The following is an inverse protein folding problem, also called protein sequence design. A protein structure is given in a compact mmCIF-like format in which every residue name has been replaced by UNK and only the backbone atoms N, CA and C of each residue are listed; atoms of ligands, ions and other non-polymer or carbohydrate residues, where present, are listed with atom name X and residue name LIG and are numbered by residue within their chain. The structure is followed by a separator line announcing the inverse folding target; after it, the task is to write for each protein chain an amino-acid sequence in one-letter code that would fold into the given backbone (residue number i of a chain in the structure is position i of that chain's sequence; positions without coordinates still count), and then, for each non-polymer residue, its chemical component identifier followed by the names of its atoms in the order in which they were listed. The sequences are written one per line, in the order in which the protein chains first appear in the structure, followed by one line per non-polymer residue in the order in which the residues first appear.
data_IF_486060821638
#
_entry.id   IF_486060821638
#
_cell.length_a   1.000
_cell.length_b   1.000
_cell.length_c   1.000
_cell.angle_alpha   90.00
_cell.angle_beta   90.00
_cell.angle_gamma   90.00
#
_symmetry.space_group_name_H-M   'P 1'
#
loop_
_entity.id
_entity.type
_entity.pdbx_description
1 polymer ?
#
# COMPACT_ATOMS: atom_id res chain seq x y z
N UNK A 1 37.03 -26.22 33.98
CA UNK A 1 36.31 -26.11 34.19
C UNK A 1 36.25 -24.32 33.89
N UNK A 2 36.41 -23.79 32.40
CA UNK A 2 36.00 -22.40 32.24
C UNK A 2 34.29 -21.86 31.12
N UNK A 3 33.53 -21.35 32.01
CA UNK A 3 32.82 -21.73 31.22
C UNK A 3 32.50 -19.92 30.11
N UNK A 4 32.79 -20.06 29.34
CA UNK A 4 32.61 -18.84 28.14
C UNK A 4 31.08 -18.86 27.99
N UNK A 5 30.82 -17.52 28.01
CA UNK A 5 29.50 -16.82 27.99
C UNK A 5 29.74 -16.99 26.36
N UNK A 6 28.90 -17.47 25.73
CA UNK A 6 28.61 -17.59 24.00
C UNK A 6 27.70 -16.24 23.88
N UNK A 7 28.06 -15.10 23.08
CA UNK A 7 27.16 -14.17 23.17
C UNK A 7 26.12 -14.49 21.93
N UNK A 8 25.41 -14.57 22.66
CA UNK A 8 24.02 -15.27 20.90
C UNK A 8 23.79 -14.41 19.89
N UNK A 9 24.67 -14.59 18.84
CA UNK A 9 24.23 -14.32 17.86
C UNK A 9 22.66 -13.54 17.85
N UNK A 10 22.70 -12.17 17.82
CA UNK A 10 21.33 -11.62 17.82
C UNK A 10 20.79 -11.85 16.17
N UNK A 11 19.42 -12.79 16.52
CA UNK A 11 18.68 -13.11 15.14
C UNK A 11 18.61 -12.15 13.88
N UNK A 12 18.99 -12.75 12.96
CA UNK A 12 18.30 -12.57 11.51
C UNK A 12 17.92 -11.02 11.92
N UNK A 13 18.42 -9.90 11.11
CA UNK A 13 18.13 -8.85 10.87
C UNK A 13 17.31 -8.51 9.71
N UNK A 14 16.65 -9.63 9.82
CA UNK A 14 15.01 -9.63 8.03
C UNK A 14 14.10 -8.83 8.23
N UNK A 15 14.11 -7.76 8.16
CA UNK A 15 12.86 -6.93 7.26
C UNK A 15 12.08 -6.71 8.48
N UNK A 16 12.58 -5.25 9.78
CA UNK A 16 11.34 -4.82 9.89
C UNK A 16 10.59 -3.88 9.02
N UNK A 17 9.70 -4.01 8.49
CA UNK A 17 8.95 -3.28 7.32
C UNK A 17 9.22 -1.31 8.14
N UNK A 18 9.03 -0.91 7.48
CA UNK A 18 9.48 1.16 7.59
C UNK A 18 8.41 1.42 7.28
N UNK A 19 7.33 2.70 7.54
CA UNK A 19 7.13 3.27 6.83
C UNK A 19 7.73 4.23 5.23
N UNK A 20 9.02 4.46 5.41
CA UNK A 20 9.72 4.83 4.04
C UNK A 20 9.69 3.45 3.13
N UNK A 21 10.16 2.31 3.26
CA UNK A 21 10.10 1.44 2.15
C UNK A 21 8.66 0.97 2.17
N UNK A 22 7.65 1.27 2.82
CA UNK A 22 6.44 0.74 1.82
C UNK A 22 6.02 1.90 1.04
N UNK A 23 6.17 3.41 1.74
CA UNK A 23 6.43 4.46 0.68
C UNK A 23 6.62 4.34 -0.53
N UNK A 24 8.42 4.12 -0.99
CA UNK A 24 8.80 3.74 -1.80
C UNK A 24 8.18 2.66 -3.01
N UNK A 25 7.81 1.87 -2.13
CA UNK A 25 6.63 0.50 -2.82
C UNK A 25 5.22 0.92 -3.25
N UNK A 26 4.58 1.85 -2.46
CA UNK A 26 3.62 2.45 -3.11
C UNK A 26 3.97 3.45 -4.34
N UNK A 27 5.29 4.29 -4.48
CA UNK A 27 5.44 5.09 -5.14
C UNK A 27 5.44 4.04 -6.95
N UNK A 28 5.87 3.17 -6.55
CA UNK A 28 6.30 1.81 -7.81
C UNK A 28 4.79 1.56 -8.47
N UNK A 29 3.87 1.43 -7.30
CA UNK A 29 2.86 0.57 -7.21
C UNK A 29 2.05 2.00 -8.14
N UNK A 30 2.09 3.18 -7.71
CA UNK A 30 1.32 3.84 -8.47
C UNK A 30 1.84 4.05 -10.10
N UNK A 31 2.99 3.98 -10.48
CA UNK A 31 3.96 4.49 -11.77
C UNK A 31 3.30 2.96 -12.27
N UNK A 32 3.01 1.93 -11.90
CA UNK A 32 2.83 0.51 -12.25
C UNK A 32 1.19 0.65 -12.90
N UNK A 33 0.51 1.34 -11.79
CA UNK A 33 -0.92 1.83 -12.27
C UNK A 33 -1.04 2.62 -14.07
N UNK A 34 -0.44 3.91 -13.25
CA UNK A 34 -0.46 4.40 -14.56
C UNK A 34 -0.05 3.75 -16.10
N UNK A 35 1.25 3.20 -15.95
CA UNK A 35 1.28 2.21 -17.22
C UNK A 35 -0.01 1.20 -17.39
N UNK A 36 -0.47 0.67 -16.45
CA UNK A 36 -1.36 -0.49 -16.80
C UNK A 36 -2.89 0.40 -17.24
N UNK A 37 -2.63 1.38 -17.26
CA UNK A 37 -4.35 2.55 -17.33
C UNK A 37 -3.98 2.51 -18.76
N UNK A 38 -2.96 3.05 -19.10
CA UNK A 38 -2.19 3.19 -20.85
C UNK A 38 -2.71 1.88 -21.51
N UNK A 39 -1.85 0.87 -20.83
CA UNK A 39 -2.02 -0.27 -21.96
C UNK A 39 -3.68 -0.37 -22.03
N UNK A 40 -4.40 -0.52 -21.18
CA UNK A 40 -5.79 -0.79 -20.74
C UNK A 40 -6.26 0.18 -21.65
N UNK A 41 -6.23 1.42 -21.91
CA UNK A 41 -6.65 2.38 -23.03
C UNK A 41 -6.44 2.25 -24.54
N UNK A 42 -5.34 1.66 -24.63
CA UNK A 42 -4.74 1.55 -25.96
C UNK A 42 -5.73 0.17 -26.49
N UNK A 43 -5.63 -0.88 -25.53
CA UNK A 43 -6.17 -1.85 -25.86
C UNK A 43 -7.80 -1.76 -26.19
N UNK A 44 -8.35 -1.63 -25.30
CA UNK A 44 -10.26 -0.73 -25.48
C UNK A 44 -10.16 0.24 -26.62
N UNK A 45 -9.07 0.86 -27.41
CA UNK A 45 -9.44 2.24 -27.85
C UNK A 45 -10.47 3.67 -27.27
N UNK A 46 -10.32 3.51 -26.41
CA UNK A 46 -10.42 4.89 -25.44
C UNK A 46 -9.96 6.14 -25.43
N UNK A 47 -10.76 7.07 -25.77
CA UNK A 47 -10.55 8.16 -26.10
C UNK A 47 -9.65 9.06 -25.02
N UNK A 48 -8.64 9.90 -25.35
CA UNK A 48 -8.02 10.98 -24.25
C UNK A 48 -8.80 11.16 -23.06
N UNK A 49 -10.30 12.12 -23.67
CA UNK A 49 -10.93 12.84 -22.97
C UNK A 49 -12.16 11.75 -22.02
N UNK A 50 -11.65 10.35 -21.93
CA UNK A 50 -12.99 10.10 -21.34
C UNK A 50 -12.82 10.22 -19.78
N UNK A 51 -13.72 10.72 -19.58
CA UNK A 51 -13.43 11.43 -18.10
C UNK A 51 -14.33 10.14 -17.42
N UNK A 52 -14.06 9.21 -16.02
CA UNK A 52 -14.58 8.31 -15.13
C UNK A 52 -15.39 9.24 -14.27
N UNK A 53 -16.42 9.04 -13.69
CA UNK A 53 -17.66 9.43 -13.23
C UNK A 53 -16.67 9.74 -11.75
N UNK A 54 -17.03 10.70 -10.74
CA UNK A 54 -16.19 11.09 -9.78
C UNK A 54 -16.46 10.42 -8.74
N UNK A 55 -17.42 9.39 -8.43
CA UNK A 55 -17.35 8.50 -7.51
C UNK A 55 -16.13 7.28 -6.92
N UNK A 56 -15.72 7.33 -5.86
CA UNK A 56 -14.91 6.49 -5.43
C UNK A 56 -15.71 5.06 -5.94
N UNK A 57 -15.25 4.28 -6.17
CA UNK A 57 -15.37 2.69 -6.04
C UNK A 57 -15.03 2.33 -4.30
N UNK A 58 -13.99 2.64 -3.87
CA UNK A 58 -13.33 2.41 -2.02
C UNK A 58 -14.51 3.31 -1.37
N UNK A 59 -15.28 2.28 -0.14
CA UNK A 59 -15.40 3.30 0.85
C UNK A 59 -14.55 2.98 1.68
N UNK A 60 -14.32 4.20 2.53
CA UNK A 60 -13.42 4.45 3.92
C UNK A 60 -13.84 5.76 4.67
N UNK A 61 -14.23 5.36 5.72
CA UNK A 61 -14.26 7.26 6.74
C UNK A 61 -13.73 8.03 5.90
N UNK A 62 -14.07 9.08 6.16
CA UNK A 62 -13.31 10.29 5.46
C UNK A 62 -12.40 10.82 6.32
N UNK A 63 -11.21 11.87 5.72
CA UNK A 63 -10.06 12.00 6.01
C UNK A 63 -10.27 12.93 7.54
N UNK A 64 -10.28 12.89 8.52
CA UNK A 64 -10.00 13.82 9.37
C UNK A 64 -8.79 14.32 9.53
N UNK A 65 -8.81 15.67 9.69
CA UNK A 65 -7.32 16.36 10.07
C UNK A 65 -6.64 15.90 11.79
N UNK A 66 -7.47 15.65 12.60
CA UNK A 66 -7.20 14.47 13.30
C UNK A 66 -7.28 13.32 13.90
N UNK A 67 -7.18 12.52 12.91
CA UNK A 67 -6.91 11.18 12.14
C UNK A 67 -5.23 11.17 13.11
N UNK A 68 -5.06 10.29 14.42
CA UNK A 68 -3.67 9.14 14.58
C UNK A 68 -3.13 8.95 13.89
N UNK A 69 -1.72 8.81 13.54
CA UNK A 69 -0.89 7.82 12.70
C UNK A 69 -1.28 6.27 12.63
N UNK A 70 -2.24 5.91 13.81
CA UNK A 70 -3.10 4.21 13.46
C UNK A 70 -3.92 4.53 12.59
N UNK A 71 -4.75 5.80 12.74
CA UNK A 71 -6.24 5.90 12.20
C UNK A 71 -6.22 5.74 10.68
N UNK A 72 -5.01 6.76 10.50
CA UNK A 72 -4.49 7.02 9.03
C UNK A 72 -4.42 5.54 8.37
N UNK A 73 -3.16 4.87 8.90
CA UNK A 73 -2.74 3.65 8.46
C UNK A 73 -3.55 2.53 8.33
N UNK A 74 -4.88 2.46 9.22
CA UNK A 74 -6.05 1.62 9.31
C UNK A 74 -6.80 1.95 8.26
N UNK A 75 -7.02 3.07 7.79
CA UNK A 75 -7.95 3.55 6.85
C UNK A 75 -6.98 3.21 5.49
N UNK A 76 -6.11 3.35 5.46
CA UNK A 76 -4.70 2.73 4.53
C UNK A 76 -5.05 1.69 4.19
N UNK A 77 -4.90 0.68 5.02
CA UNK A 77 -4.25 -0.51 4.57
C UNK A 77 -6.46 -1.01 4.33
N UNK A 78 -7.24 -0.82 5.02
CA UNK A 78 -8.70 -1.07 4.36
C UNK A 78 -8.93 -0.74 3.33
N UNK A 79 -8.70 0.49 2.69
CA UNK A 79 -8.68 0.53 1.24
C UNK A 79 -7.97 -0.04 0.54
N UNK A 80 -6.81 -0.63 0.87
CA UNK A 80 -6.05 -1.36 -0.13
C UNK A 80 -6.50 -2.69 -0.37
N UNK A 81 -7.61 -3.34 0.72
CA UNK A 81 -7.91 -4.51 0.57
C UNK A 81 -9.29 -4.17 -0.41
N UNK A 82 -9.71 -3.11 -0.21
CA UNK A 82 -10.66 -2.53 -1.11
C UNK A 82 -10.51 -2.70 -2.61
N UNK A 83 -9.24 -2.24 -2.62
CA UNK A 83 -8.86 -2.09 -4.38
C UNK A 83 -8.52 -3.50 -4.77
N UNK A 84 -8.10 -4.60 -3.90
CA UNK A 84 -7.51 -6.14 -4.17
C UNK A 84 -8.62 -6.56 -4.47
N UNK A 85 -9.76 -6.50 -3.73
CA UNK A 85 -10.84 -7.00 -4.29
C UNK A 85 -11.93 -6.61 -5.21
N UNK A 86 -11.35 -5.22 -5.50
CA UNK A 86 -12.37 -4.67 -6.93
C UNK A 86 -11.24 -5.08 -7.97
N UNK A 87 -9.81 -5.28 -7.90
CA UNK A 87 -8.92 -6.12 -9.32
C UNK A 87 -9.43 -7.58 -9.55
N UNK A 88 -9.16 -8.38 -7.93
CA UNK A 88 -9.44 -9.14 -8.61
C UNK A 88 -11.07 -9.83 -9.12
N UNK A 89 -11.98 -9.11 -9.02
CA UNK A 89 -13.28 -9.30 -9.75
C UNK A 89 -13.22 -8.67 -11.30
N UNK A 90 -12.06 -7.60 -11.69
CA UNK A 90 -12.10 -6.81 -12.76
C UNK A 90 -11.08 -7.79 -13.56
N UNK A 91 -10.70 -8.72 -12.73
CA UNK A 91 -9.76 -9.88 -13.81
C UNK A 91 -10.80 -10.81 -13.97
N UNK A 92 -11.14 -11.21 -13.02
CA UNK A 92 -12.27 -12.66 -13.30
C UNK A 92 -13.32 -11.98 -14.42
N UNK A 93 -14.39 -10.87 -14.49
CA UNK A 93 -14.77 -10.52 -15.08
C UNK A 93 -14.26 -10.26 -16.62
N UNK A 94 -13.08 -9.84 -16.93
CA UNK A 94 -12.66 -9.45 -18.21
C UNK A 94 -12.23 -11.36 -18.59
N UNK A 95 -11.95 -12.33 -17.58
CA UNK A 95 -11.57 -13.78 -18.10
C UNK A 95 -13.31 -14.29 -18.67
N UNK A 96 -14.61 -14.14 -17.91
CA UNK A 96 -15.55 -14.51 -18.18
C UNK A 96 -15.85 -14.31 -19.45
N UNK A 97 -15.57 -12.89 -19.94
CA UNK A 97 -16.61 -12.36 -21.45
C UNK A 97 -15.68 -12.49 -22.13
N UNK A 98 -14.04 -12.43 -22.25
CA UNK A 98 -12.97 -12.46 -22.99
C UNK A 98 -12.02 -13.20 -23.56
N UNK A 99 -12.28 -14.08 -22.78
CA UNK A 99 -11.24 -15.39 -22.21
C UNK A 99 -9.91 -15.35 -21.55
N UNK A 100 -9.19 -16.05 -21.18
CA UNK A 100 -7.89 -16.36 -21.20
C UNK A 100 -6.88 -15.69 -22.40
N UNK A 101 -7.26 -14.61 -22.60
CA UNK A 101 -6.27 -13.74 -23.70
C UNK A 101 -4.76 -14.46 -23.69
N UNK A 102 -4.19 -14.17 -24.83
CA UNK A 102 -2.79 -14.60 -25.13
C UNK A 102 -2.10 -13.41 -24.01
N UNK A 103 -1.21 -13.66 -23.22
CA UNK A 103 -0.32 -13.25 -22.46
C UNK A 103 0.23 -12.35 -23.35
N UNK A 104 0.06 -10.68 -22.66
CA UNK A 104 0.06 -9.76 -24.01
C UNK A 104 1.32 -9.05 -22.45
N UNK A 105 1.37 -7.86 -22.92
CA UNK A 105 2.21 -6.66 -21.86
C UNK A 105 1.20 -6.44 -21.19
N UNK A 106 -0.42 -6.08 -21.29
CA UNK A 106 -1.25 -5.87 -20.66
C UNK A 106 -1.97 -6.85 -19.52
N UNK A 107 -2.01 -7.85 -19.93
CA UNK A 107 -2.15 -8.92 -18.68
C UNK A 107 -0.90 -9.42 -17.44
N UNK A 108 0.68 -9.04 -18.39
CA UNK A 108 1.65 -9.07 -17.50
C UNK A 108 1.70 -7.95 -16.64
N UNK A 109 1.64 -7.12 -17.05
CA UNK A 109 1.60 -5.41 -16.19
C UNK A 109 0.24 -5.73 -15.24
N UNK A 110 -0.86 -6.24 -15.59
CA UNK A 110 -1.87 -6.46 -14.28
C UNK A 110 -1.63 -7.28 -12.80
N UNK A 111 -0.75 -8.36 -13.48
CA UNK A 111 -0.20 -9.43 -12.25
C UNK A 111 0.53 -8.59 -12.02
N UNK A 112 1.76 -7.79 -11.95
CA UNK A 112 2.76 -6.98 -11.87
C UNK A 112 2.04 -5.87 -10.29
N UNK A 113 1.21 -5.60 -10.83
CA UNK A 113 0.22 -4.57 -10.45
C UNK A 113 -0.54 -5.36 -8.83
N UNK A 114 -1.29 -6.54 -9.55
CA UNK A 114 -1.56 -7.27 -8.33
C UNK A 114 -0.61 -7.60 -7.04
N UNK A 115 0.36 -8.27 -7.56
CA UNK A 115 1.61 -8.38 -7.13
C UNK A 115 1.72 -7.53 -6.05
N UNK A 116 2.45 -6.63 -6.56
CA UNK A 116 2.52 -5.19 -5.81
C UNK A 116 1.99 -4.73 -4.66
N UNK A 117 0.59 -4.85 -5.20
CA UNK A 117 -0.40 -4.38 -4.10
C UNK A 117 -0.32 -5.08 -3.10
N UNK A 118 -0.31 -6.80 -3.34
CA UNK A 118 -0.21 -7.39 -2.20
C UNK A 118 0.81 -7.11 -1.47
N UNK A 119 1.91 -7.34 -1.85
CA UNK A 119 2.94 -6.33 -0.76
C UNK A 119 3.12 -5.54 -0.33
N UNK A 120 2.08 -4.39 -0.89
CA UNK A 120 2.08 -3.27 -0.07
C UNK A 120 0.58 -3.54 1.28
N UNK A 121 -0.10 -4.03 1.01
CA UNK A 121 -1.03 -4.65 2.26
C UNK A 121 -0.41 -5.21 2.78
N UNK A 122 0.24 -6.69 2.78
CA UNK A 122 1.37 -6.90 3.85
C UNK A 122 1.91 -5.88 4.60
N UNK A 123 2.88 -4.90 4.05
CA UNK A 123 3.64 -4.27 4.57
C UNK A 123 3.35 -3.08 5.17
N UNK A 124 1.41 -2.68 4.68
CA UNK A 124 0.67 -1.93 5.89
C UNK A 124 0.47 -2.72 7.16
N UNK A 125 0.01 -3.78 6.52
CA UNK A 125 -0.97 -4.88 7.70
C UNK A 125 0.56 -5.17 9.02
N UNK A 126 1.71 -5.24 8.53
CA UNK A 126 2.81 -5.11 9.59
C UNK A 126 2.70 -4.04 10.25
N UNK A 127 3.00 -3.03 9.43
CA UNK A 127 3.14 -1.18 10.25
C UNK A 127 1.79 -0.93 11.47
N UNK A 128 0.27 -2.06 10.95
CA UNK A 128 -0.64 -1.41 11.49
C UNK A 128 -0.50 -2.53 12.72
N UNK A 129 -0.05 -3.63 13.10
CA UNK A 129 0.02 -4.44 13.71
C UNK A 129 1.29 -4.55 14.53
N UNK A 130 2.18 -3.00 14.57
CA UNK A 130 3.39 -2.67 15.12
C UNK A 130 2.66 -1.01 16.11
N UNK A 131 1.25 -0.81 15.60
CA UNK A 131 0.62 0.05 16.16
C UNK A 131 -0.23 -0.19 16.67
N UNK A 132 -0.62 -1.53 17.47
CA UNK A 132 -1.72 -2.30 17.85
C UNK A 132 -3.06 -2.03 17.57
N UNK A 133 -3.45 -1.76 15.89
CA UNK A 133 -4.34 -1.68 15.00
C UNK A 133 -4.78 -3.09 15.00
N UNK A 134 -6.04 -3.35 14.73
CA UNK A 134 -6.80 -4.42 14.55
C UNK A 134 -7.21 -4.10 12.79
N UNK A 135 -6.94 -5.18 11.61
CA UNK A 135 -8.36 -4.95 10.49
C UNK A 135 -9.10 -5.76 10.95
N UNK A 136 -9.75 -4.85 10.04
CA UNK A 136 -11.29 -5.10 9.84
C UNK A 136 -11.93 -4.85 8.37
N UNK A 137 -11.74 -6.00 7.76
CA UNK A 137 -12.64 -6.58 6.54
C UNK A 137 -13.71 -5.50 6.38
N UNK A 138 -13.92 -4.54 5.78
CA UNK A 138 -14.91 -4.15 4.88
C UNK A 138 -15.86 -4.76 4.03
N UNK A 139 -17.00 -4.79 4.19
CA UNK A 139 -17.87 -5.34 3.40
C UNK A 139 -18.19 -4.75 1.81
N UNK A 140 -17.84 -5.66 1.03
CA UNK A 140 -17.86 -5.29 -0.71
C UNK A 140 -19.05 -5.17 -1.25
N UNK A 141 -19.63 -4.12 -1.70
CA UNK A 141 -20.56 -3.63 -2.28
C UNK A 141 -20.55 -3.64 -4.03
N UNK A 142 -21.29 -5.06 -4.67
CA UNK A 142 -21.34 -4.69 -5.94
C UNK A 142 -22.13 -4.49 -6.49
N UNK A 143 -21.06 -4.00 -7.96
CA UNK A 143 -21.74 -3.41 -9.02
C UNK A 143 -22.65 -4.16 -10.35
N UNK A 144 -23.79 -3.99 -10.24
CA UNK A 144 -24.07 -4.75 -11.54
C UNK A 144 -23.84 -3.85 -12.69
N UNK A 145 -23.24 -4.91 -13.37
CA UNK A 145 -22.96 -4.67 -14.99
C UNK A 145 -23.86 -5.45 -15.81
N UNK A 146 -24.44 -4.08 -17.29
CA UNK A 146 -25.64 -4.55 -17.49
C UNK A 146 -25.34 -4.75 -19.58
N UNK A 147 -23.60 -4.61 -19.54
CA UNK A 147 -23.30 -4.68 -20.71
C UNK A 147 -21.10 -4.52 -20.91
N UNK A 148 -21.13 -5.07 -22.02
CA UNK A 148 -19.56 -5.06 -22.25
C UNK A 148 -19.13 -3.66 -22.23
N UNK A 149 -19.95 -2.54 -22.52
CA UNK A 149 -19.25 -1.63 -22.51
C UNK A 149 -18.82 -0.86 -21.13
N UNK A 150 -20.51 -1.10 -20.55
CA UNK A 150 -20.13 -1.00 -18.77
C UNK A 150 -19.37 -1.80 -18.26
N UNK A 151 -18.77 -2.68 -18.83
CA UNK A 151 -17.91 -3.48 -18.03
C UNK A 151 -16.41 -3.12 -18.33
N UNK A 152 -16.25 -2.79 -19.60
CA UNK A 152 -14.86 -1.83 -19.80
C UNK A 152 -14.76 -0.69 -19.40
N UNK A 153 -15.87 -0.35 -18.99
CA UNK A 153 -15.63 1.42 -18.22
C UNK A 153 -15.22 0.92 -16.77
N UNK A 154 -16.10 -0.15 -16.55
CA UNK A 154 -16.13 -0.32 -14.74
C UNK A 154 -14.25 -0.77 -14.80
N UNK A 155 -14.00 -1.50 -15.57
CA UNK A 155 -12.86 -2.23 -15.27
C UNK A 155 -11.80 -1.09 -14.96
N UNK A 156 -11.85 -0.20 -15.84
CA UNK A 156 -10.76 1.09 -15.92
C UNK A 156 -10.80 1.87 -14.92
N UNK A 157 -11.89 2.27 -14.35
CA UNK A 157 -13.01 2.67 -13.19
C UNK A 157 -12.02 1.76 -11.76
N UNK A 158 -11.56 0.69 -11.72
CA UNK A 158 -11.05 0.15 -10.87
C UNK A 158 -9.67 0.23 -11.17
N UNK A 159 -8.80 0.59 -11.78
CA UNK A 159 -7.52 0.89 -12.36
C UNK A 159 -6.95 2.15 -11.82
N UNK A 160 -8.22 2.80 -12.14
CA UNK A 160 -8.00 4.79 -11.44
C UNK A 160 -8.18 4.50 -10.04
N UNK A 161 -9.27 3.86 -9.33
CA UNK A 161 -9.24 3.38 -7.80
C UNK A 161 -7.97 3.04 -7.64
N UNK A 162 -7.24 2.25 -7.75
CA UNK A 162 -6.13 1.51 -7.49
C UNK A 162 -5.14 3.18 -7.41
N UNK A 163 -4.83 3.15 -8.68
CA UNK A 163 -3.93 4.72 -8.81
C UNK A 163 -3.71 5.21 -7.53
N UNK A 164 -5.41 5.95 -7.69
CA UNK A 164 -5.77 6.82 -6.25
C UNK A 164 -5.18 6.61 -5.24
N UNK A 165 -5.44 5.13 -5.09
CA UNK A 165 -4.66 4.36 -3.26
C UNK A 165 -3.61 4.43 -3.21
N UNK A 166 -2.86 4.18 -4.60
CA UNK A 166 -1.45 3.79 -4.30
C UNK A 166 -0.62 4.91 -4.48
N UNK A 167 -0.94 6.36 -4.52
CA UNK A 167 -0.58 7.75 -4.81
C UNK A 167 -1.08 7.95 -3.19
N UNK A 168 -2.58 7.92 -2.90
CA UNK A 168 -2.60 8.37 -1.08
C UNK A 168 -1.50 7.19 -0.13
N UNK A 169 -0.95 6.17 -0.60
CA UNK A 169 -0.38 5.40 0.29
C UNK A 169 0.64 6.14 0.23
N UNK A 170 0.72 6.53 -0.92
CA UNK A 170 2.61 6.75 -0.83
C UNK A 170 2.78 8.36 0.00
N UNK A 171 1.71 8.89 -0.23
CA UNK A 171 1.80 10.46 0.78
C UNK A 171 1.69 10.16 2.22
N UNK A 172 1.03 8.97 2.51
CA UNK A 172 0.67 8.97 3.95
C UNK A 172 1.47 8.14 4.24
N UNK A 173 2.55 6.93 3.90
CA UNK A 173 3.62 6.49 4.51
C UNK A 173 5.15 7.30 4.50
N UNK A 174 5.13 8.41 3.55
CA UNK A 174 5.64 9.34 3.58
C UNK A 174 6.02 10.28 4.84
N UNK A 175 4.74 10.73 5.17
CA UNK A 175 4.19 11.45 6.41
C UNK A 175 4.01 10.72 7.49
N UNK A 176 3.89 9.41 7.72
CA UNK A 176 4.44 8.86 8.91
C UNK A 176 5.97 8.45 8.91
N UNK A 177 7.02 8.77 8.06
CA UNK A 177 8.18 8.22 7.56
C UNK A 177 8.86 9.46 8.80
N UNK A 178 8.41 10.44 8.59
CA UNK A 178 9.13 11.34 8.81
C UNK A 178 8.65 11.80 10.22
N UNK A 179 7.56 11.72 10.77
CA UNK A 179 6.68 11.57 11.60
C UNK A 179 7.65 10.96 12.83
N UNK A 180 8.00 9.47 12.52
CA UNK A 180 8.76 8.51 13.11
C UNK A 180 10.01 8.69 13.52
N UNK A 181 10.94 9.83 11.91
CA UNK A 181 12.14 10.23 12.41
C UNK A 181 12.36 11.26 13.93
N UNK A 182 11.16 12.54 13.87
CA UNK A 182 11.39 13.13 14.58
C UNK A 182 10.88 12.86 16.16
N UNK A 183 10.52 11.73 16.22
CA UNK A 183 9.84 11.25 17.56
C UNK A 183 11.30 10.78 18.52
N UNK A 184 12.17 9.97 17.72
CA UNK A 184 13.38 9.71 17.99
C UNK A 184 13.99 10.81 18.55
N UNK A 185 14.29 10.66 20.38
CA UNK A 185 14.64 11.51 21.16
C UNK A 185 16.05 11.19 20.54
N UNK A 186 16.99 12.19 20.20
CA UNK A 186 18.73 12.19 19.67
C UNK A 186 19.38 11.50 21.17
N UNK A 187 19.29 10.73 21.42
CA UNK A 187 19.55 10.42 22.88
C UNK A 187 21.21 10.03 22.57
N UNK A 188 22.10 10.67 22.69
CA UNK A 188 23.39 10.15 22.78
C UNK A 188 24.57 11.44 22.81
N UNK A 189 24.53 11.87 24.27
CA UNK A 189 25.49 12.41 24.84
C UNK A 189 25.68 11.54 26.05
N UNK A 190 27.05 10.73 26.61
CA UNK A 190 27.82 10.33 27.40
C UNK A 190 28.57 11.30 27.91
N UNK A 191 27.42 12.18 28.76
CA UNK A 191 28.59 12.90 29.23
C UNK A 191 29.59 12.49 30.54
N UNK A 192 30.99 12.26 30.69
CA UNK A 192 31.74 12.14 30.96
C UNK A 192 31.83 11.68 32.82
N UNK A 193 32.00 10.49 33.17
CA UNK A 193 32.23 10.40 34.81
C UNK A 193 33.41 11.53 35.00
N UNK A 194 33.28 12.37 35.89
CA UNK A 194 34.50 12.89 36.32
C UNK A 194 34.94 12.83 37.60
N UNK A 195 35.62 12.01 37.96
CA UNK A 195 35.78 11.42 39.27
C UNK A 195 37.45 11.91 39.54
N UNK A 196 37.70 12.63 40.59
CA UNK A 196 38.28 13.08 41.82
C UNK A 196 38.00 14.46 41.56
N UNK A 197 38.47 15.14 42.90
CA UNK A 197 39.50 14.76 43.73
C UNK A 197 39.27 14.63 45.34
N UNK A 198 39.32 13.84 46.00
CA UNK A 198 39.35 14.38 47.64
C UNK A 198 41.18 14.48 47.65
N UNK A 199 41.39 15.34 48.15
CA UNK A 199 42.13 15.80 49.72
C UNK A 199 42.39 16.55 50.55
N UNK A 200 42.18 16.60 51.66
CA UNK A 200 43.22 17.19 52.78
C UNK A 200 42.30 18.81 53.06
#
# INVERSE_FOLDING_TARGET
MAHKPTSRSAGSDRSRTTPGRAAAVAQLLHHECSVLLELYRKKESFTKDLTVADGHLVSVPPQSSQLDDRDKLWRLHSALLQCRSLLERAAAREEEEFGSGKKGEYETQRNTVKDRLSYLIDSTGELLRAADGKTVSTPDLGVEVKSLFELKLWVYRVFHEVEYWAKTASTTLQELSVSATEAKPRARIPRTRSARSARR
#
